data_IF_447566821150
#
_entry.id   IF_447566821150
#
_cell.length_a   1.000
_cell.length_b   1.000
_cell.length_c   1.000
_cell.angle_alpha   90.00
_cell.angle_beta   90.00
_cell.angle_gamma   90.00
#
_symmetry.space_group_name_H-M   'P 1'
#
loop_
_entity.id
_entity.type
_entity.pdbx_description
1 polymer ?
#
# COMPACT_ATOMS: atom_id res chain seq x y z
N UNK A 1 -23.57 -16.87 61.03
CA UNK A 1 -21.75 -16.46 60.37
C UNK A 1 -22.35 -16.40 58.52
N UNK A 2 -22.77 -15.09 58.92
CA UNK A 2 -23.28 -14.69 57.28
C UNK A 2 -22.09 -14.03 56.46
N UNK A 3 -21.05 -14.95 55.57
CA UNK A 3 -20.60 -14.73 54.68
C UNK A 3 -20.46 -13.68 53.60
N UNK A 4 -19.88 -12.59 53.54
CA UNK A 4 -19.72 -11.45 52.79
C UNK A 4 -18.98 -11.47 51.16
N UNK A 5 -19.65 -12.10 50.16
CA UNK A 5 -19.36 -12.63 48.88
C UNK A 5 -18.51 -11.04 48.77
N UNK A 6 -17.45 -11.40 48.75
CA UNK A 6 -16.43 -10.18 47.62
C UNK A 6 -16.83 -10.79 45.85
N UNK A 7 -17.39 -10.01 45.55
CA UNK A 7 -17.24 -10.27 43.88
C UNK A 7 -16.33 -9.37 43.27
N UNK A 8 -15.18 -9.79 42.50
CA UNK A 8 -14.07 -9.39 42.16
C UNK A 8 -14.91 -8.95 40.70
N UNK A 9 -14.73 -7.14 40.72
CA UNK A 9 -15.30 -7.20 39.06
C UNK A 9 -13.84 -6.81 38.30
N UNK A 10 -13.30 -7.85 37.09
CA UNK A 10 -12.44 -7.58 36.53
C UNK A 10 -12.48 -6.49 35.34
N UNK A 11 -11.59 -5.40 35.85
CA UNK A 11 -11.61 -4.09 34.61
C UNK A 11 -11.22 -4.63 32.80
N UNK A 12 -12.05 -4.54 32.06
CA UNK A 12 -11.82 -5.26 30.57
C UNK A 12 -11.52 -3.74 30.69
N UNK A 13 -9.97 -4.08 30.15
CA UNK A 13 -9.26 -3.50 29.06
C UNK A 13 -8.92 -3.85 27.62
N UNK A 14 -10.23 -3.07 27.13
CA UNK A 14 -10.46 -2.93 25.20
C UNK A 14 -9.29 -2.82 25.01
N UNK A 15 -8.12 -3.33 24.36
CA UNK A 15 -7.19 -2.75 23.46
C UNK A 15 -8.04 -2.50 22.18
N UNK A 16 -8.45 -1.12 22.15
CA UNK A 16 -8.48 -0.79 19.83
C UNK A 16 -7.17 -1.14 19.57
N UNK A 17 -7.24 -1.73 18.99
CA UNK A 17 -6.16 -2.33 18.16
C UNK A 17 -6.61 -0.83 16.66
N UNK A 18 -6.12 -0.04 16.96
CA UNK A 18 -6.09 0.99 15.74
C UNK A 18 -5.53 0.23 14.75
N UNK A 19 -5.94 0.07 13.44
CA UNK A 19 -5.21 -0.50 12.10
C UNK A 19 -4.15 1.03 11.67
N UNK A 20 -3.34 1.22 12.60
CA UNK A 20 -2.25 1.78 12.35
C UNK A 20 -1.60 1.48 10.45
N UNK A 21 -2.15 1.89 9.49
CA UNK A 21 -1.75 2.07 7.97
C UNK A 21 -0.18 2.88 8.56
N UNK A 22 0.98 1.54 8.38
CA UNK A 22 2.03 2.00 8.61
C UNK A 22 2.87 1.84 7.18
N UNK A 23 1.86 2.07 6.00
CA UNK A 23 2.62 2.69 4.84
C UNK A 23 2.76 4.20 4.69
N UNK A 24 3.26 4.33 3.51
CA UNK A 24 4.39 5.31 3.45
C UNK A 24 3.65 6.28 2.25
N UNK A 25 3.82 7.73 2.33
CA UNK A 25 3.38 8.52 1.48
C UNK A 25 4.83 8.41 0.00
N UNK A 26 4.45 8.31 -1.10
CA UNK A 26 5.55 8.45 -2.36
C UNK A 26 4.93 9.27 -3.29
N UNK A 27 5.90 10.08 -3.98
CA UNK A 27 5.56 11.30 -4.65
C UNK A 27 4.90 10.18 -6.35
N UNK A 28 3.75 10.86 -6.97
CA UNK A 28 3.23 9.78 -7.65
C UNK A 28 3.80 9.56 -9.32
N UNK A 29 5.00 10.48 -9.32
CA UNK A 29 5.82 10.50 -10.36
C UNK A 29 6.79 8.94 -10.30
N UNK A 30 7.51 8.64 -9.16
CA UNK A 30 7.60 7.20 -8.96
C UNK A 30 6.76 5.96 -9.15
N UNK A 31 5.52 6.34 -8.48
CA UNK A 31 4.47 5.10 -9.23
C UNK A 31 4.09 5.48 -10.91
N UNK A 32 4.44 6.43 -11.24
CA UNK A 32 4.18 6.86 -12.93
C UNK A 32 5.20 6.25 -13.61
N UNK A 33 6.13 5.49 -13.14
CA UNK A 33 7.21 4.66 -13.46
C UNK A 33 7.03 3.96 -13.94
N UNK A 34 6.41 3.00 -12.61
CA UNK A 34 5.21 1.78 -12.93
C UNK A 34 4.57 1.78 -13.96
N UNK A 35 4.03 2.35 -14.21
CA UNK A 35 2.48 2.72 -15.32
C UNK A 35 3.29 3.00 -16.64
N UNK A 36 4.37 3.41 -17.25
CA UNK A 36 5.25 2.88 -17.97
C UNK A 36 5.10 2.15 -18.91
N UNK A 37 5.17 1.00 -18.41
CA UNK A 37 4.73 -0.52 -18.69
C UNK A 37 3.97 -0.69 -19.23
N UNK A 38 2.84 0.08 -19.23
CA UNK A 38 1.12 -0.20 -19.59
C UNK A 38 0.38 1.41 -20.18
N UNK A 39 1.80 2.01 -21.39
CA UNK A 39 1.23 3.17 -21.02
C UNK A 39 -0.26 3.92 -22.03
N UNK A 40 -1.10 2.47 -22.06
CA UNK A 40 -2.76 2.83 -22.66
C UNK A 40 -3.48 3.11 -21.31
N UNK A 41 -2.84 2.40 -20.30
CA UNK A 41 -3.58 2.19 -18.80
C UNK A 41 -3.05 3.51 -18.33
N UNK A 42 -1.73 4.35 -18.33
CA UNK A 42 -1.04 5.33 -17.70
C UNK A 42 -1.86 6.43 -18.61
N UNK A 43 -2.16 6.66 -19.79
CA UNK A 43 -3.16 7.61 -20.76
C UNK A 43 -4.04 7.72 -20.11
N UNK A 44 -4.80 6.51 -20.03
CA UNK A 44 -6.41 6.24 -19.33
C UNK A 44 -6.25 6.81 -18.36
N UNK A 45 -5.65 6.41 -16.97
CA UNK A 45 -5.70 7.36 -15.71
C UNK A 45 -5.44 8.71 -16.18
N UNK A 46 -4.73 8.87 -16.84
CA UNK A 46 -4.07 10.71 -16.85
C UNK A 46 -4.99 11.57 -17.85
N UNK A 47 -6.10 10.97 -18.34
CA UNK A 47 -6.54 11.41 -19.28
C UNK A 47 -7.89 11.79 -18.72
N UNK A 48 -8.72 11.07 -17.86
CA UNK A 48 -9.75 10.81 -16.98
C UNK A 48 -10.25 11.06 -15.99
N UNK A 49 -8.87 11.09 -15.26
CA UNK A 49 -8.87 11.22 -13.46
C UNK A 49 -8.35 12.62 -13.71
N UNK A 50 -8.28 13.31 -12.19
CA UNK A 50 -7.52 14.23 -11.75
C UNK A 50 -6.83 13.38 -10.46
N UNK A 51 -5.41 13.24 -10.69
CA UNK A 51 -4.61 12.63 -10.01
C UNK A 51 -3.81 13.80 -8.79
N UNK A 52 -3.84 12.66 -7.28
CA UNK A 52 -3.34 13.75 -6.61
C UNK A 52 -1.29 13.32 -6.84
N UNK A 53 -0.56 14.22 -6.26
CA UNK A 53 0.80 14.51 -5.89
C UNK A 53 1.41 13.07 -5.54
N UNK A 54 1.06 12.66 -4.74
CA UNK A 54 1.17 11.64 -3.79
C UNK A 54 0.19 10.49 -3.82
N UNK A 55 0.48 9.21 -3.67
CA UNK A 55 0.63 7.56 -3.62
C UNK A 55 0.62 7.13 -2.26
N UNK A 56 -0.31 6.52 -1.48
CA UNK A 56 -0.32 5.64 -0.40
C UNK A 56 0.25 4.23 -0.73
N UNK A 57 1.92 3.96 -0.47
CA UNK A 57 2.47 3.04 -0.62
C UNK A 57 2.01 2.09 0.47
N UNK A 58 1.39 0.32 0.44
CA UNK A 58 0.89 -0.10 1.45
C UNK A 58 2.07 -0.73 2.14
N UNK A 59 3.28 -0.93 2.14
CA UNK A 59 4.55 -1.31 2.89
C UNK A 59 5.58 -0.69 2.88
N UNK A 60 6.26 0.11 4.22
CA UNK A 60 7.61 0.79 4.62
C UNK A 60 8.38 0.12 4.76
N UNK A 61 9.35 -0.18 4.57
CA UNK A 61 10.72 -1.47 5.12
C UNK A 61 11.38 -0.70 6.12
N UNK A 62 11.52 -1.36 7.21
CA UNK A 62 12.07 -0.77 8.76
C UNK A 62 13.60 -1.34 8.63
N UNK A 63 13.53 -0.44 10.02
CA UNK A 63 15.67 -0.79 9.79
C UNK A 63 15.78 -2.31 9.46
N UNK A 64 15.34 -3.41 10.18
CA UNK A 64 15.59 -4.74 9.85
C UNK A 64 15.93 -4.80 8.52
N UNK A 65 15.82 -4.13 7.76
CA UNK A 65 15.80 -4.25 6.07
C UNK A 65 17.43 -3.44 6.14
N UNK A 66 18.75 -4.21 5.82
CA UNK A 66 19.89 -3.59 6.26
C UNK A 66 19.97 -2.57 5.26
N UNK A 67 19.70 -2.53 4.04
CA UNK A 67 19.86 -2.01 2.73
C UNK A 67 18.92 -1.02 2.41
N UNK A 68 17.55 -0.87 2.40
CA UNK A 68 16.32 -0.90 2.45
C UNK A 68 15.36 -0.18 3.18
N UNK A 69 16.22 0.17 4.39
CA UNK A 69 15.51 0.69 5.69
C UNK A 69 14.94 2.27 5.00
N UNK A 70 13.21 2.19 4.96
CA UNK A 70 12.52 3.56 4.81
C UNK A 70 12.25 3.71 3.40
N UNK A 71 12.59 2.85 2.67
CA UNK A 71 12.06 2.37 1.47
C UNK A 71 10.36 2.22 0.91
N UNK A 72 9.69 2.39 0.44
CA UNK A 72 8.34 2.20 0.21
C UNK A 72 7.96 1.34 -0.91
N UNK A 73 7.24 0.50 -1.07
CA UNK A 73 6.94 -0.96 -2.10
C UNK A 73 5.22 -0.66 -2.32
N UNK A 74 5.20 -0.90 -3.53
CA UNK A 74 3.25 -1.36 -3.53
C UNK A 74 2.53 -2.52 -2.95
N UNK A 75 1.59 -2.69 -2.98
CA UNK A 75 0.66 -1.75 -3.78
C UNK A 75 0.68 -0.37 -3.13
N UNK A 76 0.44 0.55 -4.54
CA UNK A 76 0.22 1.98 -4.39
C UNK A 76 -1.49 2.59 -4.46
N UNK A 77 -2.22 3.14 -3.86
CA UNK A 77 -3.35 3.62 -3.48
C UNK A 77 -3.65 5.10 -3.54
N UNK A 78 -3.92 5.45 -4.88
CA UNK A 78 -4.18 7.18 -4.40
C UNK A 78 -5.70 7.34 -4.59
N UNK A 79 -6.57 8.42 -4.21
CA UNK A 79 -7.54 9.14 -4.52
C UNK A 79 -7.56 9.74 -5.46
N UNK A 80 -8.49 9.43 -6.37
CA UNK A 80 -8.47 10.32 -7.75
C UNK A 80 -10.01 10.95 -7.60
N UNK A 81 -10.17 12.01 -8.57
CA UNK A 81 -11.71 12.04 -9.18
C UNK A 81 -11.77 12.11 -10.74
N UNK A 82 -13.32 11.91 -10.91
CA UNK A 82 -13.22 11.98 -12.54
C UNK A 82 -13.38 13.44 -13.06
N UNK A 83 -12.12 14.05 -14.10
CA UNK A 83 -12.03 14.74 -14.83
C UNK A 83 -13.70 15.54 -15.54
N UNK A 84 -13.71 16.52 -15.55
CA UNK A 84 -15.08 17.53 -15.69
C UNK A 84 -16.37 17.04 -15.53
N UNK A 85 -16.37 16.49 -13.89
CA UNK A 85 -17.49 16.22 -13.41
C UNK A 85 -17.78 17.30 -12.57
N UNK A 86 -18.40 17.92 -12.45
CA UNK A 86 -18.83 19.30 -11.52
C UNK A 86 -18.97 19.29 -9.82
N UNK A 87 -19.13 17.66 -9.76
CA UNK A 87 -19.23 16.79 -8.17
C UNK A 87 -19.06 15.47 -8.42
N UNK A 88 -17.52 15.26 -8.27
CA UNK A 88 -17.18 14.16 -9.15
C UNK A 88 -16.99 12.86 -7.97
N UNK A 89 -17.27 11.91 -7.84
CA UNK A 89 -17.02 11.23 -7.26
C UNK A 89 -15.79 11.11 -6.40
N UNK A 90 -15.30 10.70 -5.40
CA UNK A 90 -13.73 10.08 -4.94
C UNK A 90 -13.29 8.89 -5.66
N UNK A 91 -12.66 8.15 -6.02
CA UNK A 91 -12.57 7.04 -6.77
C UNK A 91 -10.95 6.42 -5.83
N UNK A 92 -10.42 5.49 -5.51
CA UNK A 92 -9.46 5.15 -5.10
C UNK A 92 -9.10 3.76 -6.38
N UNK A 93 -7.59 4.47 -6.94
CA UNK A 93 -7.16 3.73 -7.56
C UNK A 93 -5.60 3.08 -7.16
N UNK A 94 -5.48 1.82 -7.56
CA UNK A 94 -4.96 0.80 -6.53
C UNK A 94 -3.52 0.29 -8.20
N UNK A 95 -2.67 0.83 -7.58
CA UNK A 95 -1.34 0.08 -8.97
C UNK A 95 -0.74 -1.20 -8.27
N UNK A 96 -1.40 -2.56 -7.91
CA UNK A 96 -0.59 -3.48 -8.02
C UNK A 96 0.55 -3.56 -8.73
N UNK A 97 1.56 -4.70 -7.95
CA UNK A 97 2.63 -4.70 -8.17
C UNK A 97 3.32 -5.90 -7.61
N UNK A 98 4.00 -6.68 -8.36
CA UNK A 98 5.02 -8.15 -7.99
C UNK A 98 6.44 -7.44 -7.34
N UNK A 99 7.34 -7.49 -6.53
CA UNK A 99 8.56 -7.30 -6.09
C UNK A 99 9.52 -8.40 -6.05
N UNK A 100 10.71 -7.99 -6.61
CA UNK A 100 11.71 -8.68 -7.14
C UNK A 100 13.00 -7.97 -6.00
N UNK A 101 13.57 -9.23 -4.87
CA UNK A 101 14.52 -8.61 -4.45
C UNK A 101 15.82 -8.82 -4.68
N UNK A 102 17.18 -8.02 -4.84
CA UNK A 102 18.09 -8.14 -5.80
C UNK A 102 18.89 -7.91 -4.27
N UNK A 103 20.22 -8.76 -4.36
CA UNK A 103 21.57 -8.65 -3.73
C UNK A 103 22.16 -7.37 -4.39
N UNK A 104 23.32 -7.10 -4.32
CA UNK A 104 24.46 -5.95 -5.21
C UNK A 104 25.26 -6.24 -6.06
N UNK A 105 24.93 -7.93 -6.28
CA UNK A 105 25.40 -8.58 -8.20
C UNK A 105 23.94 -8.73 -8.80
N UNK A 106 23.09 -8.05 -8.56
CA UNK A 106 21.68 -7.89 -9.15
C UNK A 106 20.67 -9.37 -9.04
N UNK A 107 21.73 -10.13 -8.11
CA UNK A 107 20.43 -11.41 -8.03
C UNK A 107 19.56 -11.70 -7.32
N UNK A 108 18.72 -12.57 -7.74
CA UNK A 108 17.31 -12.65 -7.01
C UNK A 108 17.61 -12.75 -5.38
N UNK A 109 17.28 -12.68 -4.68
CA UNK A 109 17.24 -13.09 -3.04
C UNK A 109 16.31 -13.98 -2.58
N UNK A 110 16.37 -15.07 -2.11
CA UNK A 110 15.02 -15.95 -1.21
C UNK A 110 14.51 -15.16 -0.26
N UNK A 111 13.61 -15.79 0.07
CA UNK A 111 12.77 -14.77 1.41
C UNK A 111 13.25 -14.84 2.66
N UNK A 112 14.04 -16.18 2.91
CA UNK A 112 15.10 -16.13 3.73
C UNK A 112 15.99 -15.16 4.25
N UNK A 113 16.37 -14.53 2.97
CA UNK A 113 17.80 -13.40 2.98
C UNK A 113 17.18 -12.35 2.64
N UNK A 114 15.77 -11.74 2.34
CA UNK A 114 15.04 -10.76 1.75
C UNK A 114 15.54 -9.09 2.48
N UNK A 115 15.68 -9.81 3.93
CA UNK A 115 16.53 -8.10 4.78
C UNK A 115 18.10 -7.98 4.46
N UNK A 116 18.66 -8.85 3.88
CA UNK A 116 19.93 -8.48 3.29
C UNK A 116 19.61 -7.72 1.55
N UNK A 117 18.85 -7.58 0.97
CA UNK A 117 18.26 -7.32 -0.58
C UNK A 117 18.93 -6.40 -0.21
N UNK A 118 19.56 -5.47 -1.34
CA UNK A 118 20.46 -4.36 -1.84
C UNK A 118 19.20 -3.36 -2.50
N UNK A 119 18.57 -4.17 -3.20
CA UNK A 119 17.65 -3.10 -4.59
C UNK A 119 15.98 -4.25 -4.34
N UNK A 120 14.82 -3.45 -4.03
CA UNK A 120 13.72 -3.70 -4.73
C UNK A 120 13.57 -3.52 -6.61
N UNK A 121 13.38 -4.30 -7.60
CA UNK A 121 12.35 -4.05 -9.03
C UNK A 121 11.04 -4.22 -8.27
N UNK A 122 10.35 -3.20 -9.26
CA UNK A 122 8.71 -3.77 -8.91
C UNK A 122 7.99 -4.20 -10.55
N UNK A 123 7.55 -4.54 -10.25
CA UNK A 123 6.74 -4.56 -11.51
C UNK A 123 4.96 -4.21 -11.85
N UNK A 124 4.24 -3.59 -12.73
CA UNK A 124 3.10 -3.87 -12.73
C UNK A 124 2.56 -4.47 -12.60
N UNK A 125 1.14 -5.21 -12.39
CA UNK A 125 0.44 -6.14 -12.57
C UNK A 125 -1.04 -6.08 -12.93
N UNK A 126 -1.64 -5.38 -12.30
CA UNK A 126 -2.73 -4.75 -12.82
C UNK A 126 -3.07 -3.18 -11.66
N UNK A 127 -4.23 -2.26 -12.49
CA UNK A 127 -4.77 -1.30 -11.85
C UNK A 127 -6.24 -1.48 -11.37
N UNK A 128 -6.40 -1.77 -10.21
CA UNK A 128 -7.86 -1.75 -9.55
C UNK A 128 -8.43 -0.22 -9.49
N UNK A 129 -9.50 0.08 -9.90
CA UNK A 129 -10.42 0.94 -9.88
C UNK A 129 -11.75 0.81 -9.01
N UNK A 130 -11.66 1.57 -8.23
CA UNK A 130 -12.83 1.27 -7.01
C UNK A 130 -13.33 2.68 -6.40
N UNK A 131 -14.74 2.39 -6.08
CA UNK A 131 -15.60 3.71 -5.50
C UNK A 131 -15.01 4.04 -4.44
N UNK A 132 -13.99 4.95 -3.72
CA UNK A 132 -13.53 5.43 -2.61
C UNK A 132 -14.54 5.23 -1.39
N UNK A 133 -15.76 5.01 -1.35
CA UNK A 133 -16.69 4.40 -0.15
C UNK A 133 -16.92 3.16 0.13
N UNK A 134 -16.23 2.30 -0.63
CA UNK A 134 -15.93 0.81 -0.18
C UNK A 134 -14.77 0.31 0.56
N UNK A 135 -15.10 0.36 1.61
CA UNK A 135 -14.44 0.08 2.94
C UNK A 135 -13.50 -1.08 2.91
N UNK A 136 -13.71 -2.32 1.86
CA UNK A 136 -12.77 -3.16 2.18
C UNK A 136 -11.88 -3.02 0.99
N UNK A 137 -10.64 -3.27 1.73
CA UNK A 137 -9.06 -3.03 1.18
C UNK A 137 -9.08 -3.82 -0.34
N UNK A 138 -8.54 -3.31 -1.14
CA UNK A 138 -7.26 -3.50 -2.42
C UNK A 138 -6.58 -4.65 -2.85
N UNK A 139 -7.77 -5.99 -2.80
CA UNK A 139 -7.03 -6.78 -2.67
C UNK A 139 -6.09 -7.55 -4.54
N UNK A 140 -5.05 -6.89 -4.59
CA UNK A 140 -3.84 -7.78 -5.77
C UNK A 140 -4.28 -8.58 -5.71
N UNK A 141 -4.48 -9.83 -7.18
CA UNK A 141 -3.85 -10.81 -7.28
C UNK A 141 -2.58 -11.37 -7.10
N UNK A 142 -2.32 -11.72 -6.25
CA UNK A 142 -0.89 -12.75 -5.46
C UNK A 142 -0.38 -13.51 -7.22
N UNK A 143 0.75 -13.24 -7.31
CA UNK A 143 1.65 -14.13 -8.76
C UNK A 143 1.73 -15.52 -8.62
#
# INVERSE_FOLDING_TARGET
MISFRHKLFPLLAVFVSGLCHAGGSVAFEDVASLLRAQPVTQQWLTSTLVLPETADAEIRFGNQFVHLGGARMGPYTFRAKVKGVAKPAEIDVTVCTVATFLDKSGRKVTKSVEKTATKVEEKLTVVLVRDARDDAAAVCPAE
#
